data_IF_964123188177
#
_entry.id   IF_964123188177
#
_cell.length_a   1.000
_cell.length_b   1.000
_cell.length_c   1.000
_cell.angle_alpha   90.00
_cell.angle_beta   90.00
_cell.angle_gamma   90.00
#
_symmetry.space_group_name_H-M   'P 1'
#
loop_
_entity.id
_entity.type
_entity.pdbx_description
1 polymer ?
#
# COMPACT_ATOMS: atom_id res chain seq x y z
N UNK A 1 8.21 -15.35 7.24
CA UNK A 1 8.15 -14.46 7.07
C UNK A 1 9.60 -13.80 6.68
N UNK A 2 10.23 -12.95 5.74
CA UNK A 2 11.29 -13.16 4.99
C UNK A 2 11.54 -11.60 6.00
N UNK A 3 12.68 -12.10 6.60
CA UNK A 3 13.44 -10.85 7.20
C UNK A 3 13.95 -9.73 6.94
N UNK A 4 14.29 -9.42 5.45
CA UNK A 4 14.01 -8.65 4.77
C UNK A 4 12.80 -7.63 4.52
N UNK A 5 11.69 -8.06 4.41
CA UNK A 5 10.88 -7.45 4.51
C UNK A 5 10.03 -6.30 5.86
N UNK A 6 10.81 -7.20 6.82
CA UNK A 6 10.06 -6.48 8.52
C UNK A 6 11.16 -5.88 9.35
N UNK A 7 12.62 -6.55 8.90
CA UNK A 7 13.93 -5.81 9.26
C UNK A 7 14.17 -4.36 9.62
N UNK A 8 14.43 -4.16 10.69
CA UNK A 8 14.82 -2.58 11.16
C UNK A 8 16.10 -2.08 10.71
N UNK A 9 15.77 -1.06 10.17
CA UNK A 9 17.12 -0.31 9.32
C UNK A 9 17.43 -1.28 7.90
N UNK A 10 16.45 -1.75 7.49
CA UNK A 10 16.41 -1.81 5.94
C UNK A 10 16.69 -0.55 5.30
N UNK A 11 16.95 -0.72 3.89
CA UNK A 11 17.37 0.45 2.85
C UNK A 11 16.25 0.76 2.73
N UNK A 12 14.92 0.31 2.50
CA UNK A 12 13.79 0.59 2.39
C UNK A 12 13.02 1.43 3.99
N UNK A 13 12.62 2.58 4.22
CA UNK A 13 12.19 2.44 5.41
C UNK A 13 10.60 1.90 5.77
N UNK A 14 9.88 1.66 6.93
CA UNK A 14 8.95 0.77 7.17
C UNK A 14 7.24 1.30 6.03
N UNK A 15 7.58 3.08 6.30
CA UNK A 15 6.43 3.43 5.31
C UNK A 15 6.31 2.99 3.82
N UNK A 16 7.82 3.28 3.10
CA UNK A 16 7.62 2.53 1.85
C UNK A 16 7.65 0.95 1.37
N UNK A 17 7.81 0.47 2.50
CA UNK A 17 7.12 -0.84 2.68
C UNK A 17 5.65 -1.30 2.04
N UNK A 18 5.43 -0.24 3.49
CA UNK A 18 3.81 -0.74 3.87
C UNK A 18 3.37 -0.11 2.20
N UNK A 19 3.39 1.23 1.71
CA UNK A 19 3.15 1.61 0.47
C UNK A 19 3.63 0.41 -0.43
N UNK A 20 4.64 -0.19 -0.52
CA UNK A 20 4.56 -1.63 -1.86
C UNK A 20 3.92 -2.56 -1.73
N UNK A 21 3.45 -3.01 -0.09
CA UNK A 21 2.70 -4.14 0.20
C UNK A 21 0.95 -3.51 0.01
N UNK A 22 0.85 -1.97 0.00
CA UNK A 22 -0.55 -1.97 -0.57
C UNK A 22 -0.64 -1.93 -1.66
N UNK A 23 0.27 -1.86 -2.46
CA UNK A 23 0.20 -1.60 -4.11
C UNK A 23 0.04 -3.36 -4.22
N UNK A 24 0.64 -4.13 -3.72
CA UNK A 24 0.73 -5.39 -4.10
C UNK A 24 -0.75 -5.95 -3.58
N UNK A 25 -1.05 -5.77 -2.78
CA UNK A 25 -2.69 -6.20 -2.03
C UNK A 25 -3.70 -5.51 -2.87
N UNK A 26 -3.25 -4.52 -3.80
CA UNK A 26 -4.45 -4.01 -4.96
C UNK A 26 -4.19 -4.72 -6.04
N UNK A 27 -2.94 -5.01 -6.60
CA UNK A 27 -3.15 -5.79 -7.96
C UNK A 27 -2.89 -7.37 -7.62
N UNK A 28 -3.30 -8.05 -6.66
CA UNK A 28 -4.05 -8.87 -6.25
C UNK A 28 -5.65 -8.68 -5.56
N UNK A 29 -5.86 -7.62 -5.49
CA UNK A 29 -7.56 -7.25 -5.24
C UNK A 29 -7.79 -7.86 -3.78
N UNK A 30 -7.03 -8.23 -2.64
CA UNK A 30 -7.22 -8.76 -1.69
C UNK A 30 -7.30 -7.62 -0.50
N UNK A 31 -9.09 -7.13 -0.08
CA UNK A 31 -9.55 -6.24 0.48
C UNK A 31 -8.33 -6.49 1.85
N UNK A 32 -9.12 -7.47 2.78
CA UNK A 32 -7.91 -7.71 4.10
C UNK A 32 -6.80 -7.01 4.09
N UNK A 33 -5.90 -7.30 3.17
CA UNK A 33 -4.74 -6.97 3.29
C UNK A 33 -4.71 -5.32 3.08
N UNK A 34 -5.59 -5.19 2.07
CA UNK A 34 -4.98 -3.27 1.98
C UNK A 34 -5.81 -2.50 2.90
N UNK A 35 -6.68 -2.83 3.44
CA UNK A 35 -7.10 -2.40 5.05
C UNK A 35 -6.06 -2.57 5.69
N UNK A 36 -5.21 -3.78 6.25
CA UNK A 36 -4.07 -3.80 6.81
C UNK A 36 -3.07 -3.01 6.26
N UNK A 37 -2.57 -2.97 5.49
CA UNK A 37 -1.31 -2.53 5.03
C UNK A 37 -1.59 -0.75 4.68
N UNK A 38 -2.59 -0.47 4.21
CA UNK A 38 -3.02 0.95 4.57
C UNK A 38 -2.77 1.57 5.92
N UNK A 39 -3.61 1.31 7.07
CA UNK A 39 -3.11 1.10 8.39
C UNK A 39 -1.75 1.06 8.78
N UNK A 40 -1.31 -0.07 8.48
CA UNK A 40 0.68 0.21 8.89
C UNK A 40 1.87 1.34 8.08
N UNK A 41 1.09 1.64 6.98
CA UNK A 41 1.59 2.83 5.94
C UNK A 41 0.98 4.21 6.87
N UNK A 42 -0.21 4.74 7.36
CA UNK A 42 -0.01 5.66 7.74
C UNK A 42 0.57 5.77 9.19
N UNK A 43 0.25 4.37 9.88
CA UNK A 43 1.44 4.59 11.14
C UNK A 43 2.82 4.47 11.35
N UNK A 44 3.33 4.56 9.64
CA UNK A 44 4.76 4.56 9.68
C UNK A 44 5.22 5.67 8.99
N UNK A 45 3.97 6.66 9.07
CA UNK A 45 3.88 8.38 8.22
C UNK A 45 3.86 8.04 7.09
N UNK A 46 4.05 7.03 6.31
CA UNK A 46 3.38 7.56 5.13
C UNK A 46 2.16 8.74 4.67
N UNK A 47 2.52 9.57 3.44
CA UNK A 47 1.43 10.71 3.30
C UNK A 47 0.51 10.16 2.05
N UNK A 48 -0.66 10.64 2.18
CA UNK A 48 -1.53 10.41 1.09
C UNK A 48 -1.08 10.63 -0.19
N UNK A 49 -0.08 11.50 -0.50
CA UNK A 49 0.12 11.58 -1.70
C UNK A 49 1.30 10.45 -2.25
N UNK A 50 2.03 10.13 -0.76
CA UNK A 50 2.91 9.04 -1.34
C UNK A 50 2.21 7.02 -1.66
N UNK A 51 0.75 7.15 -0.66
CA UNK A 51 0.07 6.39 -1.23
C UNK A 51 -0.61 6.20 -2.81
N UNK A 52 -0.91 7.95 -3.00
CA UNK A 52 -1.06 7.80 -4.72
C UNK A 52 -0.61 7.62 -5.50
N UNK A 53 0.87 7.77 -5.36
CA UNK A 53 1.57 7.51 -6.06
C UNK A 53 2.57 6.13 -6.44
N UNK A 54 1.97 5.23 -5.04
CA UNK A 54 2.35 4.23 -5.17
C UNK A 54 0.54 2.95 -5.69
N UNK A 55 -0.28 3.80 -5.73
CA UNK A 55 -1.53 3.30 -6.74
C UNK A 55 -1.27 3.69 -7.91
N UNK A 56 -0.88 4.38 -8.38
CA UNK A 56 -1.14 4.91 -9.59
C UNK A 56 0.31 3.89 -10.24
N UNK A 57 0.88 3.01 -9.78
CA UNK A 57 2.05 1.86 -10.41
C UNK A 57 1.17 0.99 -10.31
N UNK A 58 0.29 0.76 -9.34
CA UNK A 58 -0.63 -0.38 -9.14
C UNK A 58 -2.00 -0.36 -10.20
N UNK A 59 -1.92 1.07 -10.69
CA UNK A 59 -2.50 0.84 -12.02
C UNK A 59 -2.54 1.15 -13.18
N UNK A 60 -0.92 1.29 -13.30
CA UNK A 60 -0.55 1.04 -14.55
C UNK A 60 -0.69 -0.38 -14.56
N UNK A 61 0.16 -1.40 -14.13
CA UNK A 61 0.36 -2.37 -14.15
C UNK A 61 -0.69 -3.38 -13.87
N UNK A 62 -2.08 -3.31 -13.32
CA UNK A 62 -3.36 -3.67 -12.96
C UNK A 62 -4.75 -3.60 -13.94
N UNK A 63 -4.41 -2.45 -14.59
CA UNK A 63 -5.58 -1.90 -15.47
C UNK A 63 -6.82 -1.79 -14.46
N UNK A 64 -7.69 -1.79 -14.84
CA UNK A 64 -9.44 -1.31 -14.43
C UNK A 64 -9.47 -2.16 -12.92
N UNK A 65 -9.06 -3.50 -12.79
CA UNK A 65 -9.18 -4.13 -11.38
C UNK A 65 -8.63 -3.05 -10.47
N UNK A 66 -7.52 -2.88 -10.53
CA UNK A 66 -6.22 -2.11 -9.59
C UNK A 66 -7.23 -0.77 -9.32
N UNK A 67 -7.70 -0.16 -10.74
CA UNK A 67 -8.35 1.45 -10.26
C UNK A 67 -9.62 0.96 -9.33
N UNK A 68 -10.38 -0.20 -8.95
CA UNK A 68 -11.70 -0.30 -8.29
C UNK A 68 -10.74 -0.54 -7.14
N UNK A 69 -9.35 -1.41 -6.70
CA UNK A 69 -8.87 -1.68 -5.20
C UNK A 69 -8.32 -0.46 -4.85
N UNK A 70 -7.21 0.38 -5.90
CA UNK A 70 -6.46 1.14 -5.59
C UNK A 70 -7.83 2.72 -4.77
N UNK A 71 -9.04 2.53 -5.61
CA UNK A 71 -10.17 3.43 -4.67
C UNK A 71 -10.53 3.02 -3.21
N UNK A 72 -10.84 1.73 -3.03
CA UNK A 72 -10.75 1.17 -2.15
C UNK A 72 -9.84 1.74 -0.58
N UNK A 73 -8.54 1.14 -1.45
CA UNK A 73 -7.57 1.91 -0.38
C UNK A 73 -7.41 3.55 -0.41
N UNK A 74 -7.32 4.14 -1.00
CA UNK A 74 -7.23 5.53 -0.84
C UNK A 74 -8.33 6.16 -0.38
N UNK A 75 -9.66 5.39 0.13
CA UNK A 75 -10.72 5.57 0.99
C UNK A 75 -10.78 5.00 2.30
N UNK A 76 -9.98 3.67 2.14
CA UNK A 76 -9.26 3.25 3.72
C UNK A 76 -8.65 4.33 4.47
N UNK A 77 -7.36 4.64 3.52
CA UNK A 77 -6.38 5.66 4.17
C UNK A 77 -7.11 7.11 4.17
N UNK A 78 -8.16 7.26 4.09
CA UNK A 78 -8.46 8.65 4.27
C UNK A 78 -9.49 8.62 5.70
N UNK A 79 -10.53 6.94 6.01
CA UNK A 79 -10.88 7.03 6.93
C UNK A 79 -10.29 6.88 8.36
N UNK A 80 -8.82 6.57 7.96
CA UNK A 80 -8.15 6.43 9.14
C UNK A 80 -7.76 7.84 10.09
#
# INVERSE_FOLDING_TARGET
>A
MSKAATAPGSTFDAAQRELMAVAIAVSQGCEDCIVYHVAGAKRHGATEQGLIEALEVAVEMGGGPSVMYGAKALEAFKAL
#
